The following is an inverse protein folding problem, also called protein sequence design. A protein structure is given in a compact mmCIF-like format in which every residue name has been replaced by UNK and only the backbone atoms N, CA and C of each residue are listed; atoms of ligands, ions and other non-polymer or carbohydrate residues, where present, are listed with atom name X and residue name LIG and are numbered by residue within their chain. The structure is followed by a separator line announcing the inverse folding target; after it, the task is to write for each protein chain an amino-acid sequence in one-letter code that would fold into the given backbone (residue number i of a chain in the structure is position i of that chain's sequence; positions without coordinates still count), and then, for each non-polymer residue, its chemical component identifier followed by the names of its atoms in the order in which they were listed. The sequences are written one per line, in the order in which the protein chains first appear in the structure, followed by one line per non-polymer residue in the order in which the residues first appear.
data_IF_598230190868
#
_entry.id   IF_598230190868
#
_cell.length_a   1.000
_cell.length_b   1.000
_cell.length_c   1.000
_cell.angle_alpha   90.00
_cell.angle_beta   90.00
_cell.angle_gamma   90.00
#
_symmetry.space_group_name_H-M   'P 1'
#
loop_
_entity.id
_entity.type
_entity.pdbx_description
1 polymer ?
#
# COMPACT_ATOMS: atom_id res chain seq x y z
N UNK A 1 46.49 28.31 -26.19
CA UNK A 1 44.67 28.26 -25.98
C UNK A 1 44.37 26.96 -25.48
N UNK A 2 43.90 27.01 -23.97
CA UNK A 2 43.18 26.33 -23.32
C UNK A 2 41.71 26.03 -23.80
N UNK A 3 41.51 25.06 -24.79
CA UNK A 3 39.75 25.02 -25.28
C UNK A 3 38.85 24.16 -23.81
N UNK A 4 39.46 23.56 -22.83
CA UNK A 4 39.02 23.07 -22.01
C UNK A 4 37.91 23.33 -21.00
N UNK A 5 37.91 24.97 -20.65
CA UNK A 5 36.98 25.52 -20.12
C UNK A 5 35.48 25.53 -21.12
N UNK A 6 35.91 25.34 -22.61
CA UNK A 6 34.58 25.51 -23.33
C UNK A 6 33.96 24.51 -23.76
N UNK A 7 34.53 23.12 -23.61
CA UNK A 7 34.50 21.59 -24.37
C UNK A 7 33.82 21.10 -23.06
N UNK A 8 34.10 21.04 -21.97
CA UNK A 8 32.84 20.25 -20.93
C UNK A 8 31.53 21.00 -21.09
N UNK A 9 31.22 21.99 -20.92
CA UNK A 9 29.65 21.89 -21.29
C UNK A 9 28.83 21.28 -21.93
N UNK A 10 29.86 21.40 -23.38
CA UNK A 10 29.05 20.70 -24.79
C UNK A 10 29.15 19.12 -24.73
N UNK A 11 29.95 18.81 -24.47
CA UNK A 11 30.18 17.29 -24.28
C UNK A 11 29.08 16.47 -22.91
N UNK A 12 28.89 17.34 -21.56
CA UNK A 12 27.64 17.04 -20.43
C UNK A 12 26.52 17.42 -21.16
N UNK A 13 26.44 18.60 -21.83
CA UNK A 13 24.85 18.60 -22.68
C UNK A 13 24.20 17.43 -23.21
N UNK A 14 25.30 17.02 -24.46
CA UNK A 14 25.34 16.08 -25.17
C UNK A 14 25.11 14.49 -24.60
N UNK A 15 25.45 14.44 -23.93
CA UNK A 15 25.14 13.23 -22.86
C UNK A 15 24.34 13.68 -21.89
N UNK A 16 24.01 14.28 -21.67
CA UNK A 16 22.33 14.21 -21.18
C UNK A 16 21.59 14.44 -21.89
N UNK A 17 21.21 14.84 -23.60
CA UNK A 17 20.41 14.75 -24.59
C UNK A 17 20.28 12.87 -24.48
N UNK A 18 21.66 12.13 -24.68
CA UNK A 18 21.57 10.89 -24.90
C UNK A 18 21.11 10.53 -23.44
N UNK A 19 20.88 10.19 -22.24
CA UNK A 19 20.73 10.14 -21.44
C UNK A 19 18.35 9.82 -21.59
N UNK A 20 18.19 11.03 -21.94
CA UNK A 20 17.25 11.35 -22.13
C UNK A 20 16.38 10.79 -23.78
N UNK A 21 16.95 11.04 -24.33
CA UNK A 21 16.60 10.20 -25.65
C UNK A 21 16.47 8.79 -25.70
N UNK A 22 17.63 8.09 -25.11
CA UNK A 22 17.70 6.72 -25.31
C UNK A 22 18.01 6.09 -24.27
N UNK A 23 18.64 6.13 -22.85
CA UNK A 23 18.42 5.94 -21.90
C UNK A 23 17.54 5.70 -21.06
N UNK A 24 16.41 6.50 -20.60
CA UNK A 24 15.61 6.76 -20.10
C UNK A 24 14.53 6.47 -20.48
N UNK A 25 14.40 6.16 -21.58
CA UNK A 25 13.16 5.68 -22.62
C UNK A 25 13.17 4.25 -22.29
N UNK A 26 14.44 3.74 -22.47
CA UNK A 26 15.15 2.16 -22.49
C UNK A 26 14.38 1.63 -20.93
N UNK A 27 14.57 2.23 -19.84
CA UNK A 27 14.76 1.91 -18.69
C UNK A 27 12.49 1.98 -18.21
N UNK A 28 12.42 2.77 -18.72
CA UNK A 28 10.69 3.11 -18.16
C UNK A 28 9.85 2.41 -19.49
N UNK A 29 10.49 2.03 -20.70
CA UNK A 29 9.65 1.09 -21.44
C UNK A 29 9.94 -0.22 -20.61
N UNK A 30 11.17 -0.49 -19.68
CA UNK A 30 10.88 -2.13 -19.00
C UNK A 30 10.13 -1.65 -17.65
N UNK A 31 10.18 -0.65 -16.90
CA UNK A 31 9.05 -0.61 -15.73
C UNK A 31 7.48 -0.79 -16.19
N UNK A 32 6.94 0.32 -17.28
CA UNK A 32 6.00 -0.47 -17.88
C UNK A 32 5.32 -1.49 -18.01
N UNK A 33 6.66 -2.35 -18.78
CA UNK A 33 6.21 -4.17 -18.91
C UNK A 33 6.20 -4.30 -17.55
N UNK A 34 7.07 -3.86 -16.48
CA UNK A 34 6.50 -4.26 -15.12
C UNK A 34 5.17 -4.03 -14.70
N UNK A 35 4.88 -2.52 -14.68
CA UNK A 35 3.82 -1.99 -14.10
C UNK A 35 2.45 -3.24 -14.79
N UNK A 36 2.43 -3.60 -15.71
CA UNK A 36 1.02 -4.18 -16.57
C UNK A 36 1.70 -5.22 -16.33
N UNK A 37 2.75 -6.33 -15.63
CA UNK A 37 2.78 -7.32 -15.75
C UNK A 37 2.53 -7.80 -14.25
N UNK A 38 2.51 -6.98 -12.87
CA UNK A 38 2.19 -6.82 -11.61
C UNK A 38 0.75 -6.93 -11.14
N UNK A 39 1.04 -8.23 -10.36
CA UNK A 39 -0.76 -8.14 -9.71
C UNK A 39 -1.53 -6.66 -9.33
N UNK A 40 -2.65 -6.99 -9.66
CA UNK A 40 -3.77 -5.87 -9.92
C UNK A 40 -3.77 -5.44 -8.40
N UNK A 41 -4.15 -4.21 -8.09
CA UNK A 41 -3.98 -3.20 -6.52
C UNK A 41 -3.24 -4.02 -5.85
N UNK A 42 -1.78 -4.46 -6.28
CA UNK A 42 -0.78 -5.09 -5.48
C UNK A 42 0.59 -3.98 -4.91
N UNK A 43 1.04 -4.13 -3.64
CA UNK A 43 2.44 -3.05 -3.48
C UNK A 43 3.22 -3.33 -4.53
N UNK A 44 3.54 -4.48 -5.06
CA UNK A 44 4.58 -4.67 -6.51
C UNK A 44 4.34 -3.49 -7.44
N UNK A 45 2.80 -3.45 -7.68
CA UNK A 45 2.10 -2.11 -8.59
C UNK A 45 2.91 -1.03 -8.22
N UNK A 46 2.58 -0.79 -6.79
CA UNK A 46 2.85 0.55 -6.56
C UNK A 46 4.10 0.79 -6.22
N UNK A 47 5.14 -0.37 -6.28
CA UNK A 47 6.18 0.37 -6.00
C UNK A 47 6.46 0.02 -7.65
N UNK A 48 6.18 -0.41 -8.64
CA UNK A 48 7.00 -0.50 -9.82
C UNK A 48 6.36 1.30 -10.44
N UNK A 49 5.26 1.79 -9.71
CA UNK A 49 4.56 2.81 -10.21
C UNK A 49 5.45 4.38 -9.71
N UNK A 50 5.81 4.19 -7.85
CA UNK A 50 6.74 4.87 -7.78
C UNK A 50 7.41 4.88 -8.35
N UNK A 51 8.62 4.27 -8.56
CA UNK A 51 9.72 4.48 -9.27
C UNK A 51 9.85 5.37 -10.66
N UNK A 52 8.62 4.32 -11.21
CA UNK A 52 8.84 5.45 -12.82
C UNK A 52 8.22 7.15 -12.19
N UNK A 53 7.39 7.27 -11.33
CA UNK A 53 7.20 8.42 -11.17
C UNK A 53 8.10 9.35 -10.26
N UNK A 54 9.22 8.95 -9.90
CA UNK A 54 10.50 9.08 -9.31
C UNK A 54 11.72 9.77 -10.09
N UNK A 55 11.50 8.85 -11.45
CA UNK A 55 12.17 8.80 -12.76
C UNK A 55 11.96 10.32 -13.58
N UNK A 56 10.57 10.06 -13.70
CA UNK A 56 9.70 11.12 -14.44
C UNK A 56 10.21 12.93 -13.57
N UNK A 57 9.68 12.72 -12.43
CA UNK A 57 9.46 14.12 -11.48
C UNK A 57 10.26 13.89 -10.40
N UNK A 58 11.24 15.69 -10.79
CA UNK A 58 12.42 15.25 -9.28
C UNK A 58 11.58 15.98 -8.07
N UNK A 59 10.42 16.52 -8.10
CA UNK A 59 10.14 17.18 -6.87
C UNK A 59 9.76 15.80 -5.57
N UNK A 60 9.14 14.89 -6.56
CA UNK A 60 9.64 13.37 -5.28
C UNK A 60 9.90 12.53 -5.65
N UNK A 61 11.38 12.92 -5.92
CA UNK A 61 12.24 12.08 -6.49
C UNK A 61 13.41 11.67 -5.05
N UNK A 62 13.20 10.28 -5.06
CA UNK A 62 14.40 9.64 -3.75
C UNK A 62 15.61 9.19 -4.51
N UNK A 63 16.45 9.83 -4.78
CA UNK A 63 17.54 8.82 -6.01
C UNK A 63 17.91 7.73 -5.64
N UNK A 64 18.21 7.44 -3.93
CA UNK A 64 18.45 6.12 -3.11
C UNK A 64 17.30 5.10 -3.42
N UNK A 65 16.09 4.98 -3.42
CA UNK A 65 15.12 4.54 -3.39
C UNK A 65 15.11 3.74 -4.89
N UNK A 66 14.94 4.97 -5.87
CA UNK A 66 14.98 4.59 -7.30
C UNK A 66 16.50 3.49 -7.70
N UNK A 67 17.84 4.04 -7.05
CA UNK A 67 18.96 3.57 -7.16
C UNK A 67 18.84 1.68 -6.79
N UNK A 68 17.69 1.65 -5.60
CA UNK A 68 17.76 0.20 -5.09
C UNK A 68 16.95 -0.72 -5.56
N UNK A 69 16.04 0.19 -6.14
CA UNK A 69 14.84 -0.75 -6.89
C UNK A 69 16.14 -1.61 -8.38
N UNK A 70 16.44 0.02 -8.87
CA UNK A 70 17.09 -0.59 -10.32
C UNK A 70 18.28 -2.04 -9.97
N UNK A 71 18.92 -1.52 -9.39
CA UNK A 71 19.75 -2.46 -8.63
C UNK A 71 19.13 -4.15 -8.77
N UNK A 72 18.35 -4.37 -7.64
CA UNK A 72 17.48 -4.80 -7.42
C UNK A 72 17.27 -5.90 -8.76
N UNK A 73 16.39 -5.03 -10.01
CA UNK A 73 15.91 -5.42 -10.80
C UNK A 73 17.14 -5.89 -12.22
N UNK A 74 18.06 -5.47 -11.75
CA UNK A 74 19.69 -5.87 -12.36
C UNK A 74 20.37 -6.57 -12.17
N UNK A 75 20.22 -7.30 -10.92
CA UNK A 75 20.91 -8.10 -10.45
C UNK A 75 19.88 -9.59 -10.66
N UNK A 76 18.94 -9.57 -10.79
CA UNK A 76 18.07 -10.64 -11.60
C UNK A 76 18.43 -10.58 -12.99
N UNK A 77 18.38 -9.48 -14.04
CA UNK A 77 18.59 -9.61 -15.40
C UNK A 77 19.43 -10.26 -15.78
N UNK A 78 20.68 -9.28 -15.33
CA UNK A 78 22.09 -9.26 -15.84
C UNK A 78 22.70 -9.76 -14.58
N UNK A 79 22.27 -11.58 -14.39
CA UNK A 79 23.40 -12.08 -12.97
C UNK A 79 24.47 -12.32 -13.83
N UNK A 80 25.37 -12.03 -12.83
CA UNK A 80 26.87 -12.33 -12.86
C UNK A 80 27.79 -11.42 -13.47
N UNK A 81 27.13 -10.76 -14.79
CA UNK A 81 27.60 -9.05 -14.75
C UNK A 81 27.79 -7.76 -14.41
N UNK A 82 28.81 -8.39 -13.52
CA UNK A 82 29.06 -6.81 -12.66
C UNK A 82 29.56 -5.95 -13.38
N UNK A 83 30.29 -6.24 -14.34
CA UNK A 83 30.54 -4.41 -15.09
C UNK A 83 29.73 -3.77 -15.63
N UNK A 84 28.71 -4.36 -16.07
CA UNK A 84 27.20 -4.03 -16.94
C UNK A 84 26.59 -3.39 -15.85
N UNK A 85 26.34 -3.95 -14.48
CA UNK A 85 25.39 -3.16 -13.57
C UNK A 85 26.09 -2.41 -13.51
N UNK A 86 27.50 -2.10 -13.14
CA UNK A 86 28.29 -0.90 -12.20
C UNK A 86 28.10 0.24 -13.11
N UNK A 87 28.17 -0.16 -14.79
CA UNK A 87 28.22 1.23 -15.55
C UNK A 87 26.22 1.68 -16.10
N UNK A 88 24.90 0.80 -15.60
CA UNK A 88 24.03 1.07 -15.83
C UNK A 88 23.63 1.98 -14.36
N UNK A 89 24.18 1.33 -13.23
CA UNK A 89 24.33 1.92 -12.30
C UNK A 89 24.71 3.74 -12.17
N UNK A 90 26.00 3.73 -13.02
CA UNK A 90 26.55 5.10 -13.45
C UNK A 90 25.86 6.27 -13.85
N UNK A 91 25.49 5.68 -15.23
CA UNK A 91 24.27 6.65 -16.10
C UNK A 91 23.12 6.72 -15.13
N UNK A 92 22.32 5.48 -14.75
CA UNK A 92 21.20 6.00 -13.14
C UNK A 92 21.40 7.17 -12.24
N UNK A 93 23.03 6.97 -12.19
CA UNK A 93 22.97 8.02 -11.12
C UNK A 93 23.09 9.14 -11.80
N UNK A 94 23.79 9.55 -12.67
CA UNK A 94 24.09 10.68 -13.38
C UNK A 94 22.45 11.30 -13.80
N UNK A 95 22.40 10.58 -14.60
CA UNK A 95 20.45 10.74 -15.43
C UNK A 95 19.43 11.37 -14.01
N UNK A 96 19.62 10.48 -12.81
CA UNK A 96 18.55 11.25 -11.98
C UNK A 96 19.13 12.74 -11.10
N UNK A 97 20.53 12.89 -11.36
CA UNK A 97 20.76 14.37 -10.59
C UNK A 97 20.78 15.44 -11.65
N UNK A 98 20.79 15.16 -12.99
CA UNK A 98 20.34 16.48 -13.86
C UNK A 98 19.11 16.43 -14.71
N UNK A 99 18.39 15.45 -15.06
CA UNK A 99 17.53 15.46 -15.53
C UNK A 99 15.65 15.70 -15.01
N UNK A 100 14.86 16.21 -15.66
CA UNK A 100 13.56 16.86 -14.91
C UNK A 100 12.46 16.75 -16.12
N UNK A 101 12.03 15.39 -16.38
CA UNK A 101 11.32 15.33 -17.69
C UNK A 101 9.77 16.13 -16.91
N UNK A 102 9.33 16.23 -15.83
CA UNK A 102 8.15 16.50 -15.49
C UNK A 102 8.11 18.30 -15.49
N UNK A 103 9.22 19.05 -15.16
CA UNK A 103 9.82 20.33 -14.83
C UNK A 103 9.68 20.59 -16.84
N UNK A 104 10.55 19.65 -17.41
CA UNK A 104 10.22 20.18 -18.98
C UNK A 104 9.03 20.36 -19.41
N UNK A 105 8.21 19.40 -19.41
CA UNK A 105 6.99 19.00 -19.65
C UNK A 105 6.11 20.53 -19.24
N UNK A 106 5.92 20.80 -17.54
CA UNK A 106 5.29 22.16 -17.16
C UNK A 106 5.95 22.83 -18.22
N UNK A 107 7.30 23.59 -18.39
CA UNK A 107 7.76 24.61 -18.86
C UNK A 107 7.26 24.47 -20.62
N UNK A 108 6.58 23.49 -21.14
CA UNK A 108 5.59 23.70 -22.47
C UNK A 108 7.15 22.91 -23.46
N UNK A 109 8.14 22.32 -22.94
CA UNK A 109 9.04 21.87 -23.76
C UNK A 109 8.47 20.46 -24.80
N UNK A 110 8.25 20.85 -26.20
CA UNK A 110 8.06 19.84 -27.14
C UNK A 110 8.54 18.48 -26.94
N UNK A 111 9.81 18.47 -26.84
CA UNK A 111 10.51 17.08 -27.02
C UNK A 111 10.67 16.38 -25.89
N UNK A 112 9.92 16.83 -24.98
CA UNK A 112 9.88 16.35 -23.29
C UNK A 112 8.52 16.21 -23.55
N UNK A 113 7.46 16.52 -23.72
CA UNK A 113 5.98 15.88 -23.90
C UNK A 113 5.80 15.02 -25.06
N UNK A 114 6.71 14.84 -26.10
CA UNK A 114 6.66 14.10 -27.19
C UNK A 114 7.19 12.78 -26.24
N UNK A 115 8.42 12.44 -25.78
CA UNK A 115 8.60 11.47 -25.00
C UNK A 115 8.26 11.09 -24.00
N UNK A 116 7.21 11.90 -23.06
CA UNK A 116 6.37 10.95 -22.18
C UNK A 116 5.08 10.42 -22.76
N UNK A 117 4.54 10.99 -23.93
CA UNK A 117 3.51 10.41 -24.64
C UNK A 117 3.14 8.68 -24.34
N UNK A 118 4.04 8.17 -24.86
CA UNK A 118 3.78 6.62 -24.71
C UNK A 118 3.77 6.34 -23.19
N UNK A 119 4.00 7.07 -21.87
CA UNK A 119 4.13 6.70 -20.82
C UNK A 119 2.87 6.84 -20.04
N UNK A 120 2.08 8.20 -20.12
CA UNK A 120 0.75 8.87 -20.02
C UNK A 120 -0.38 8.00 -18.88
N UNK A 121 -0.73 7.41 -20.86
CA UNK A 121 -2.17 6.10 -20.34
C UNK A 121 -1.68 5.32 -19.22
N UNK A 122 -0.56 4.54 -19.43
CA UNK A 122 0.06 3.46 -18.22
C UNK A 122 0.22 3.96 -16.58
N UNK A 123 0.69 5.51 -17.12
CA UNK A 123 0.68 5.78 -15.45
C UNK A 123 -0.78 6.32 -15.02
N UNK A 124 -1.38 6.72 -15.92
CA UNK A 124 -2.88 7.24 -15.58
C UNK A 124 -3.64 6.28 -15.09
N UNK A 125 -3.67 5.12 -16.24
CA UNK A 125 -4.38 4.07 -15.59
C UNK A 125 -3.81 3.10 -13.86
N UNK A 126 -2.84 2.73 -14.06
CA UNK A 126 -2.21 2.18 -12.71
C UNK A 126 -2.50 3.43 -11.05
N UNK A 127 -2.27 4.71 -11.92
CA UNK A 127 -2.59 5.58 -10.75
C UNK A 127 -4.10 5.45 -10.18
N UNK A 128 -4.76 5.24 -10.88
CA UNK A 128 -7.22 5.28 -11.21
C UNK A 128 -6.57 3.75 -10.06
N UNK A 129 -6.54 3.02 -10.54
CA UNK A 129 -6.12 1.33 -10.05
C UNK A 129 -5.70 1.39 -8.86
N UNK A 130 -4.87 1.99 -8.43
CA UNK A 130 -4.23 1.52 -6.99
C UNK A 130 -4.73 2.71 -5.78
N UNK A 131 -5.39 3.54 -6.68
CA UNK A 131 -6.18 4.99 -5.63
C UNK A 131 -7.74 4.14 -4.91
N UNK A 132 -8.05 3.10 -5.52
CA UNK A 132 -9.25 2.87 -5.21
C UNK A 132 -9.01 1.92 -3.70
N UNK A 133 -8.27 1.58 -3.03
CA UNK A 133 -7.64 1.56 -2.07
C UNK A 133 -7.41 2.46 -0.99
N UNK A 134 -7.97 3.22 -0.02
CA UNK A 134 -7.88 4.87 0.29
C UNK A 134 -6.79 4.15 1.15
N UNK A 135 -6.10 5.54 1.10
CA UNK A 135 -4.49 5.44 1.79
C UNK A 135 -3.90 5.14 3.25
N UNK A 136 -5.39 5.45 4.26
CA UNK A 136 -5.57 5.28 5.29
C UNK A 136 -5.44 3.70 5.77
N UNK A 137 -6.21 2.67 4.58
CA UNK A 137 -6.12 1.17 4.45
C UNK A 137 -4.59 1.27 4.07
N UNK A 138 -4.12 1.37 3.51
CA UNK A 138 -2.86 1.07 2.82
C UNK A 138 -1.78 1.37 4.07
N UNK A 139 -2.01 2.01 4.98
CA UNK A 139 -0.80 2.68 5.96
C UNK A 139 -1.57 1.49 7.41
N UNK A 140 -2.33 1.57 7.12
CA UNK A 140 -3.08 0.43 8.24
C UNK A 140 -2.44 -1.18 8.23
N UNK A 141 -2.67 -1.43 6.82
CA UNK A 141 -1.77 -3.30 6.10
C UNK A 141 -0.48 -3.11 6.08
N UNK A 142 0.20 -2.14 5.76
CA UNK A 142 1.62 -1.83 5.72
C UNK A 142 2.24 -1.85 7.41
N UNK A 143 1.52 -1.28 8.31
CA UNK A 143 1.65 -1.30 9.75
C UNK A 143 1.42 -2.69 10.47
N UNK A 144 0.26 -3.71 10.14
CA UNK A 144 0.19 -4.65 10.68
C UNK A 144 1.11 -5.69 9.82
N UNK A 145 1.44 -5.54 8.17
CA UNK A 145 2.46 -6.48 7.93
C UNK A 145 3.91 -6.46 8.93
N UNK A 146 4.36 -5.34 8.77
CA UNK A 146 5.51 -5.05 9.82
C UNK A 146 5.32 -4.78 11.36
N UNK A 147 4.16 -5.30 11.71
CA UNK A 147 4.37 -5.77 13.38
C UNK A 147 4.47 -7.50 12.89
N UNK A 148 4.36 -8.00 12.35
CA UNK A 148 4.76 -9.57 12.14
C UNK A 148 6.41 -9.70 12.13
N UNK A 149 7.34 -9.10 11.99
CA UNK A 149 8.62 -9.05 12.04
C UNK A 149 9.37 -8.44 13.03
N UNK A 150 8.38 -7.92 13.93
CA UNK A 150 8.68 -6.70 15.25
C UNK A 150 8.49 -7.51 16.34
N UNK A 151 7.16 -7.54 16.35
CA UNK A 151 6.66 -8.43 17.45
C UNK A 151 6.67 -9.83 17.75
N UNK A 152 6.87 -10.31 19.07
CA UNK A 152 7.07 -11.82 19.27
C UNK A 152 5.61 -12.67 18.60
N UNK A 153 5.49 -13.45 18.75
CA UNK A 153 4.75 -14.42 17.84
C UNK A 153 3.35 -14.47 18.61
N UNK A 154 2.18 -14.52 17.78
CA UNK A 154 1.00 -14.33 17.92
C UNK A 154 0.62 -15.14 19.64
N UNK A 155 -0.72 -14.57 20.12
CA UNK A 155 -1.53 -15.32 21.15
C UNK A 155 -2.41 -16.64 21.07
N UNK A 156 -1.98 -17.62 21.58
CA UNK A 156 -3.09 -18.81 21.31
C UNK A 156 -3.83 -18.54 22.68
N UNK A 157 -5.13 -18.53 22.45
CA UNK A 157 -6.08 -18.68 23.05
C UNK A 157 -5.96 -19.99 24.31
N UNK A 158 -5.52 -21.27 23.12
CA UNK A 158 -5.72 -22.23 23.44
C UNK A 158 -4.68 -22.53 24.73
N UNK A 159 -3.66 -22.07 24.48
CA UNK A 159 -2.47 -21.83 25.60
C UNK A 159 -2.62 -21.13 26.16
N UNK A 160 -3.46 -20.00 26.39
CA UNK A 160 -3.89 -18.92 27.81
C UNK A 160 -4.50 -19.73 28.63
N UNK A 161 -5.55 -20.71 28.21
CA UNK A 161 -6.83 -21.61 28.92
C UNK A 161 -5.61 -22.77 29.44
N UNK A 162 -4.25 -23.62 28.91
CA UNK A 162 -3.45 -24.33 29.39
C UNK A 162 -4.14 -25.81 29.18
N UNK A 163 -3.65 -26.80 29.87
CA UNK A 163 -3.35 -27.78 29.88
C UNK A 163 -4.94 -28.83 29.60
N UNK A 164 -5.54 -28.13 30.32
CA UNK A 164 -7.18 -28.71 30.68
C UNK A 164 -8.17 -27.99 29.62
N UNK A 165 -7.40 -27.53 27.99
CA UNK A 165 -8.25 -26.59 27.27
C UNK A 165 -9.25 -28.00 26.96
N UNK A 166 -8.34 -28.93 25.96
CA UNK A 166 -9.37 -29.75 25.31
C UNK A 166 -10.24 -30.72 25.95
N UNK A 167 -10.14 -30.84 27.46
CA UNK A 167 -11.12 -31.49 28.67
C UNK A 167 -12.42 -30.90 28.19
N UNK A 168 -12.64 -29.53 28.00
CA UNK A 168 -13.26 -28.41 28.64
C UNK A 168 -14.24 -27.92 27.38
N UNK A 169 -13.10 -27.25 26.25
CA UNK A 169 -13.22 -26.34 25.51
C UNK A 169 -13.34 -27.43 23.55
N UNK A 170 -14.20 -26.67 23.07
CA UNK A 170 -13.74 -27.55 22.01
C UNK A 170 -13.86 -26.22 21.06
N UNK A 171 -12.96 -26.16 19.99
CA UNK A 171 -13.29 -24.61 19.18
C UNK A 171 -13.89 -24.75 17.61
N UNK A 172 -14.31 -24.05 17.15
CA UNK A 172 -15.08 -24.33 15.71
C UNK A 172 -14.48 -24.22 14.53
N UNK A 173 -13.25 -23.80 14.96
CA UNK A 173 -12.17 -22.86 13.59
C UNK A 173 -11.02 -22.60 14.91
N UNK A 174 -9.55 -23.45 14.82
CA UNK A 174 -8.57 -23.09 15.79
C UNK A 174 -7.93 -21.78 15.22
N UNK A 175 -7.97 -21.59 13.83
CA UNK A 175 -7.36 -20.57 13.42
C UNK A 175 -7.94 -19.14 14.20
N UNK A 176 -9.26 -19.11 14.72
CA UNK A 176 -9.91 -17.90 15.15
C UNK A 176 -9.31 -18.26 17.08
N UNK A 177 -8.55 -19.07 17.26
CA UNK A 177 -7.96 -19.66 19.08
C UNK A 177 -6.42 -18.10 18.66
N UNK A 178 -6.47 -18.26 17.84
CA UNK A 178 -4.86 -17.49 16.94
C UNK A 178 -5.44 -15.84 17.29
N UNK A 179 -4.87 -15.14 18.21
CA UNK A 179 -5.01 -13.28 18.32
C UNK A 179 -3.75 -12.93 17.82
N UNK A 180 -3.55 -12.59 16.50
CA UNK A 180 -2.64 -11.26 16.01
C UNK A 180 -1.59 -10.59 17.28
N UNK A 181 -0.08 -10.82 17.45
CA UNK A 181 0.13 -9.99 19.04
C UNK A 181 0.01 -8.36 18.64
N UNK A 182 -0.13 -7.85 17.50
CA UNK A 182 -0.86 -6.64 16.92
C UNK A 182 -1.77 -6.50 17.78
N UNK A 183 -2.80 -7.32 17.47
CA UNK A 183 -4.26 -7.08 18.16
C UNK A 183 -4.01 -7.67 19.48
N UNK A 184 -3.49 -7.38 20.28
CA UNK A 184 -2.65 -7.82 21.99
C UNK A 184 -2.82 -6.32 22.43
N UNK A 185 -3.01 -6.61 23.71
CA UNK A 185 -2.52 -5.53 24.81
C UNK A 185 -1.15 -4.96 24.57
N UNK A 186 -0.03 -5.79 24.90
CA UNK A 186 1.34 -5.95 24.39
C UNK A 186 1.56 -4.55 23.03
N UNK A 187 0.51 -5.55 21.89
CA UNK A 187 1.01 -4.87 20.59
C UNK A 187 0.90 -3.54 20.07
N UNK A 188 -0.55 -3.55 21.30
CA UNK A 188 -1.25 -1.83 20.87
C UNK A 188 -0.27 -0.84 21.97
N UNK A 189 0.10 -0.83 23.26
CA UNK A 189 1.37 -0.22 23.96
C UNK A 189 2.68 -0.32 23.32
N UNK A 190 2.89 -1.33 22.94
CA UNK A 190 4.67 -1.31 22.48
C UNK A 190 4.70 -1.09 20.94
N UNK A 191 4.04 -1.37 20.18
CA UNK A 191 4.20 -0.79 19.13
C UNK A 191 2.90 0.11 18.09
N UNK A 192 1.80 -0.15 18.09
CA UNK A 192 0.70 0.60 17.47
C UNK A 192 0.98 1.69 17.99
N UNK A 193 0.64 2.38 19.23
CA UNK A 193 1.03 3.63 19.55
C UNK A 193 2.52 4.52 19.27
N UNK A 194 3.14 3.71 19.36
CA UNK A 194 4.22 4.27 19.13
C UNK A 194 5.23 4.99 17.78
N UNK A 195 4.49 3.92 16.89
CA UNK A 195 4.19 4.37 15.22
C UNK A 195 3.54 5.86 15.14
N UNK A 196 2.54 6.08 15.68
CA UNK A 196 1.72 7.33 15.47
C UNK A 196 2.17 8.12 14.38
N UNK A 197 3.48 8.52 14.93
CA UNK A 197 4.42 9.81 14.49
C UNK A 197 4.66 9.54 12.68
N UNK A 198 5.85 8.49 12.90
CA UNK A 198 5.89 7.78 11.83
C UNK A 198 5.24 7.25 10.60
N UNK A 199 3.81 7.39 11.30
CA UNK A 199 3.02 6.65 9.95
C UNK A 199 2.25 7.48 8.98
N UNK A 200 2.86 8.70 9.19
CA UNK A 200 2.33 9.74 7.99
C UNK A 200 3.58 10.13 7.21
N UNK A 201 4.47 10.12 7.45
CA UNK A 201 5.64 10.42 6.53
C UNK A 201 6.00 9.29 5.55
N UNK A 202 5.78 7.82 5.79
CA UNK A 202 5.72 6.92 4.67
C UNK A 202 4.86 7.06 3.88
N UNK A 203 3.45 7.90 3.70
CA UNK A 203 2.58 7.79 2.73
C UNK A 203 2.11 9.35 1.83
N UNK A 204 2.39 9.90 2.01
CA UNK A 204 2.51 11.54 1.88
C UNK A 204 3.30 11.00 -0.22
N UNK A 205 4.46 10.07 0.21
CA UNK A 205 5.26 10.10 -1.33
C UNK A 205 4.31 8.94 -2.15
N UNK A 206 3.34 7.88 -1.34
CA UNK A 206 2.55 7.29 -2.14
C UNK A 206 1.32 7.98 -2.66
N UNK A 207 0.71 9.25 -1.89
CA UNK A 207 -0.36 9.94 -2.32
C UNK A 207 0.24 10.24 -3.60
N UNK A 208 1.71 11.26 -3.52
CA UNK A 208 1.79 12.13 -4.97
C UNK A 208 2.49 11.31 -5.94
N UNK A 209 2.60 9.93 -5.53
CA UNK A 209 2.72 8.83 -6.96
C UNK A 209 1.48 8.31 -7.34
N UNK A 210 0.21 8.80 -6.62
CA UNK A 210 -1.02 8.49 -6.67
C UNK A 210 -1.37 9.34 -7.84
N UNK A 211 -1.25 10.73 -7.33
CA UNK A 211 -1.09 12.09 -8.01
C UNK A 211 -2.74 12.33 -7.55
N UNK A 212 -2.55 12.14 -5.90
CA UNK A 212 -3.70 12.16 -5.34
C UNK A 212 -3.58 13.82 -4.49
N UNK A 213 -2.02 14.20 -4.33
CA UNK A 213 -1.60 15.51 -3.82
C UNK A 213 -0.57 15.90 -4.38
N UNK A 214 -0.25 17.39 -4.86
CA UNK A 214 0.61 18.15 -5.68
C UNK A 214 1.92 18.00 -4.73
N UNK A 215 1.77 17.43 -3.31
CA UNK A 215 3.05 18.11 -2.52
C UNK A 215 3.44 16.75 -1.90
N UNK A 216 4.73 16.07 -1.77
CA UNK A 216 5.12 14.93 -1.00
C UNK A 216 4.98 15.17 0.28
N UNK A 217 4.37 16.31 1.04
CA UNK A 217 3.74 16.36 2.65
C UNK A 217 2.23 16.70 2.69
N UNK A 218 1.89 15.54 3.23
CA UNK A 218 0.60 15.99 3.45
C UNK A 218 0.52 17.07 4.86
N UNK A 219 -1.02 17.91 4.68
CA UNK A 219 -0.96 19.07 5.73
C UNK A 219 -1.43 18.59 7.07
N UNK A 220 -1.05 19.05 7.66
CA UNK A 220 -1.40 18.66 9.44
C UNK A 220 -3.08 17.91 9.15
N UNK A 221 -3.97 18.71 9.04
CA UNK A 221 -5.48 18.18 8.75
C UNK A 221 -5.71 16.85 8.52
N UNK A 222 -5.21 16.67 7.19
CA UNK A 222 -5.03 15.28 6.17
C UNK A 222 -4.14 14.39 6.89
N UNK A 223 -3.10 14.83 8.36
CA UNK A 223 -2.77 13.63 8.80
C UNK A 223 -3.45 13.36 9.96
N UNK A 224 -4.22 14.32 10.73
CA UNK A 224 -5.24 14.15 11.56
C UNK A 224 -6.16 12.65 11.22
N UNK A 225 -6.63 13.65 10.04
CA UNK A 225 -7.52 12.62 9.86
C UNK A 225 -7.40 10.84 9.12
N UNK A 226 -6.42 10.73 8.72
CA UNK A 226 -5.48 9.43 8.51
C UNK A 226 -5.55 9.18 9.72
N UNK A 227 -4.57 9.32 10.76
CA UNK A 227 -4.68 9.07 11.89
C UNK A 227 -5.84 8.25 12.51
N UNK A 228 -7.27 9.08 12.14
CA UNK A 228 -8.37 8.90 13.17
C UNK A 228 -8.98 7.41 12.50
N UNK A 229 -8.55 7.74 10.80
CA UNK A 229 -8.85 6.05 10.09
C UNK A 229 -8.59 5.39 10.64
N UNK A 230 -7.25 5.43 10.83
CA UNK A 230 -6.61 4.23 10.77
C UNK A 230 -6.29 4.14 12.44
N UNK A 231 -6.70 4.40 13.61
CA UNK A 231 -7.33 4.08 15.22
C UNK A 231 -8.54 3.90 14.84
N UNK A 232 -9.69 4.24 14.42
CA UNK A 232 -10.88 3.52 14.06
C UNK A 232 -10.79 2.03 13.50
N UNK A 233 -10.08 1.66 12.66
CA UNK A 233 -9.82 0.41 11.78
C UNK A 233 -9.02 -0.29 12.95
N UNK A 234 -8.04 -0.06 13.36
CA UNK A 234 -7.52 -0.93 14.67
C UNK A 234 -8.28 -1.24 15.77
N UNK A 235 -9.12 -0.84 16.09
CA UNK A 235 -9.80 -0.58 17.44
C UNK A 235 -11.27 -1.77 17.02
N UNK A 236 -11.44 -1.55 15.54
CA UNK A 236 -12.74 -2.40 14.84
C UNK A 236 -11.82 -3.76 14.76
N UNK A 237 -10.89 -3.92 14.30
CA UNK A 237 -10.08 -5.16 14.45
C UNK A 237 -9.95 -5.89 15.42
N UNK A 238 -9.25 -5.06 16.58
CA UNK A 238 -9.14 -5.55 17.94
C UNK A 238 -10.19 -6.39 18.64
N UNK A 239 -11.60 -5.42 18.45
CA UNK A 239 -12.53 -5.96 18.91
C UNK A 239 -13.47 -7.42 18.78
N UNK A 240 -13.04 -6.72 17.04
CA UNK A 240 -13.65 -8.13 15.87
C UNK A 240 -12.85 -9.18 16.26
N UNK A 241 -11.67 -9.63 16.19
CA UNK A 241 -11.04 -10.15 16.27
C UNK A 241 -10.79 -11.56 17.70
N UNK A 242 -11.12 -10.33 19.27
CA UNK A 242 -10.65 -10.89 20.38
C UNK A 242 -12.28 -11.63 20.61
N UNK A 243 -13.76 -11.05 20.16
CA UNK A 243 -15.19 -11.54 20.22
C UNK A 243 -15.23 -12.36 19.70
N UNK A 244 -14.81 -12.82 17.54
CA UNK A 244 -14.35 -14.03 17.31
C UNK A 244 -14.00 -15.21 18.21
N UNK A 245 -12.66 -14.78 18.57
CA UNK A 245 -12.18 -15.89 19.42
C UNK A 245 -12.56 -16.55 20.51
N UNK A 246 -13.22 -15.75 21.76
CA UNK A 246 -13.93 -15.95 22.74
C UNK A 246 -15.48 -16.61 22.47
N UNK A 247 -15.90 -16.23 20.81
CA UNK A 247 -17.37 -16.24 20.62
C UNK A 247 -16.63 -17.86 19.78
N UNK A 248 -15.82 -18.52 19.67
CA UNK A 248 -15.28 -19.94 19.44
C UNK A 248 -15.20 -20.92 19.87
N UNK A 249 -15.02 -20.48 21.86
CA UNK A 249 -15.24 -21.52 22.40
C UNK A 249 -16.06 -21.56 22.92
N UNK A 250 -16.38 -23.50 22.92
CA UNK A 250 -17.40 -23.97 22.56
C UNK A 250 -17.44 -25.27 24.02
N UNK A 251 -18.09 -25.33 24.81
CA UNK A 251 -17.98 -26.52 25.66
C UNK A 251 -18.20 -27.85 25.22
N UNK A 252 -17.40 -28.96 25.38
CA UNK A 252 -17.64 -29.63 24.67
C UNK A 252 -18.69 -30.52 25.11
N UNK A 253 -19.31 -31.87 24.31
CA UNK A 253 -19.91 -32.48 24.69
C UNK A 253 -20.10 -33.99 25.02
N UNK A 254 -19.91 -34.47 26.21
CA UNK A 254 -19.59 -35.25 26.90
C UNK A 254 -20.93 -36.25 26.75
N UNK A 255 -20.29 -37.57 26.58
CA UNK A 255 -20.92 -38.97 26.02
C UNK A 255 -20.81 -39.66 27.45
N UNK A 256 -19.53 -40.04 28.10
CA UNK A 256 -19.29 -40.49 29.27
C UNK A 256 -19.41 -39.78 30.33
N UNK A 257 -20.01 -40.24 31.20
CA UNK A 257 -20.45 -39.46 32.97
C UNK A 257 -19.04 -39.21 33.80
N UNK A 258 -18.03 -40.16 33.05
CA UNK A 258 -16.76 -39.89 33.88
C UNK A 258 -15.93 -38.78 33.68
N UNK A 259 -16.19 -38.70 32.45
CA UNK A 259 -15.32 -37.46 31.37
C UNK A 259 -16.03 -36.28 31.87
N UNK A 260 -17.66 -36.11 31.94
CA UNK A 260 -18.30 -35.23 32.28
C UNK A 260 -17.69 -34.49 34.07
N UNK A 261 -17.45 -35.63 34.81
CA UNK A 261 -17.37 -35.51 36.33
C UNK A 261 -15.83 -34.84 36.35
N UNK A 262 -14.68 -35.42 35.57
CA UNK A 262 -13.47 -34.70 35.07
C UNK A 262 -13.41 -33.53 34.84
N UNK A 263 -14.15 -33.40 33.91
CA UNK A 263 -14.49 -31.71 33.22
C UNK A 263 -14.38 -30.95 34.13
N UNK A 264 -15.80 -31.12 35.02
CA UNK A 264 -16.48 -30.37 36.32
C UNK A 264 -15.43 -30.31 37.21
N UNK A 265 -14.77 -30.96 37.60
CA UNK A 265 -13.17 -30.97 38.74
C UNK A 265 -12.63 -30.07 38.31
N UNK A 266 -12.32 -30.20 36.87
CA UNK A 266 -11.34 -29.13 36.68
C UNK A 266 -11.55 -27.81 36.50
N UNK A 267 -13.15 -27.45 36.06
CA UNK A 267 -13.52 -26.11 35.94
C UNK A 267 -14.17 -25.30 37.44
N UNK A 268 -14.15 -26.31 38.57
CA UNK A 268 -14.59 -26.29 39.63
C UNK A 268 -12.94 -25.69 40.68
N UNK A 269 -12.18 -26.85 40.61
CA UNK A 269 -11.43 -27.04 41.70
C UNK A 269 -9.73 -26.81 41.33
N UNK A 270 -9.39 -27.41 39.70
CA UNK A 270 -8.34 -27.88 39.22
C UNK A 270 -7.77 -26.52 38.31
N UNK A 271 -7.35 -26.57 36.81
CA UNK A 271 -6.89 -25.67 36.00
C UNK A 271 -7.77 -23.89 35.80
N UNK A 272 -9.11 -24.32 36.23
CA UNK A 272 -10.32 -23.26 36.39
C UNK A 272 -10.28 -22.52 35.03
N UNK A 273 -10.49 -23.42 33.68
CA UNK A 273 -10.02 -23.34 32.22
C UNK A 273 -11.21 -21.80 31.90
N UNK A 274 -12.38 -21.47 32.06
CA UNK A 274 -13.11 -20.41 32.13
C UNK A 274 -12.09 -19.24 32.72
N UNK A 275 -12.16 -19.45 34.28
CA UNK A 275 -11.57 -18.09 34.52
C UNK A 275 -10.18 -17.84 33.79
N UNK A 276 -9.60 -18.57 33.25
CA UNK A 276 -8.07 -18.38 32.29
C UNK A 276 -8.94 -17.61 31.20
N UNK A 277 -9.42 -18.60 30.57
CA UNK A 277 -10.38 -17.32 29.35
C UNK A 277 -10.55 -15.94 29.71
N UNK A 278 -11.11 -16.02 30.29
CA UNK A 278 -11.68 -14.69 31.37
C UNK A 278 -11.01 -13.55 31.20
N UNK A 279 -9.67 -14.36 31.91
CA UNK A 279 -8.24 -13.51 32.47
C UNK A 279 -7.46 -12.98 31.39
N UNK A 280 -7.64 -13.89 30.55
CA UNK A 280 -6.62 -13.49 28.97
C UNK A 280 -7.59 -12.39 28.17
N UNK A 281 -9.08 -12.68 28.28
CA UNK A 281 -10.02 -11.23 27.34
C UNK A 281 -9.59 -10.07 28.55
N UNK A 282 -9.79 -10.12 29.92
CA UNK A 282 -9.82 -9.13 30.46
C UNK A 282 -8.16 -8.25 30.24
N UNK A 283 -7.28 -9.21 30.27
CA UNK A 283 -6.09 -8.51 30.72
C UNK A 283 -5.57 -8.01 29.83
N UNK A 284 -5.90 -8.33 28.18
CA UNK A 284 -6.00 -7.65 26.81
C UNK A 284 -7.43 -6.29 26.68
N UNK A 285 -8.64 -6.63 27.18
CA UNK A 285 -9.19 -5.51 26.98
C UNK A 285 -10.03 -4.56 28.06
N UNK A 286 -9.78 -4.30 29.44
CA UNK A 286 -9.72 -3.41 30.20
C UNK A 286 -9.19 -2.81 30.16
N UNK A 287 -9.94 -1.42 30.96
CA UNK A 287 -9.06 0.18 30.53
C UNK A 287 -7.82 0.21 31.23
N UNK A 288 -7.05 0.87 31.37
CA UNK A 288 -5.35 0.91 32.10
C UNK A 288 -6.44 1.39 33.77
N UNK A 289 -5.78 0.85 35.05
CA UNK A 289 -6.07 1.31 36.10
C UNK A 289 -5.10 2.61 36.55
N UNK A 290 -5.24 3.72 36.64
CA UNK A 290 -4.24 4.27 37.38
C UNK A 290 -4.03 4.46 38.66
N UNK A 291 -2.64 4.22 39.22
CA UNK A 291 -2.21 4.38 40.74
C UNK A 291 -2.79 5.34 40.87
N UNK A 292 -3.86 5.37 42.09
CA UNK A 292 -4.41 6.30 43.50
C UNK A 292 -3.58 6.83 44.16
N UNK A 293 -1.79 7.00 43.86
CA UNK A 293 -1.17 7.45 44.39
C UNK A 293 -0.23 8.09 43.35
N UNK A 294 -1.06 8.69 42.18
CA UNK A 294 -0.64 9.81 41.49
C UNK A 294 -1.19 11.22 41.81
N UNK A 295 -0.79 11.73 41.89
CA UNK A 295 -1.69 13.22 41.92
C UNK A 295 -2.05 14.17 40.94
N UNK A 296 -3.03 14.75 41.05
CA UNK A 296 -3.69 15.12 40.06
C UNK A 296 -3.19 15.56 38.50
N UNK A 297 -2.29 16.59 38.77
CA UNK A 297 -1.28 16.35 37.59
C UNK A 297 -0.94 15.45 37.04
N UNK A 298 -0.21 14.54 37.20
CA UNK A 298 0.54 13.20 36.65
C UNK A 298 -0.93 12.40 36.46
N UNK A 299 -1.98 12.24 37.49
CA UNK A 299 -3.25 11.78 36.72
C UNK A 299 -3.75 11.97 35.25
N UNK A 300 -3.78 13.65 35.05
CA UNK A 300 -4.36 14.29 34.14
C UNK A 300 -3.15 14.15 33.06
N UNK A 301 -1.65 14.27 33.34
CA UNK A 301 -0.86 13.74 32.25
C UNK A 301 -1.55 12.07 31.38
N UNK A 302 -1.30 11.47 32.48
CA UNK A 302 -1.80 10.26 32.24
C UNK A 302 -2.91 9.84 31.43
N UNK A 303 -3.88 10.51 31.60
CA UNK A 303 -5.46 10.40 30.68
C UNK A 303 -5.53 10.96 29.31
N UNK A 304 -4.56 11.76 29.28
CA UNK A 304 -3.97 12.18 28.04
C UNK A 304 -3.42 11.70 27.26
N UNK A 305 -2.50 10.87 28.05
CA UNK A 305 -2.09 9.60 26.89
C UNK A 305 -2.66 8.60 26.11
N UNK A 306 -1.80 8.68 24.70
CA UNK A 306 -3.00 7.90 23.51
C UNK A 306 -2.78 5.98 24.32
N UNK A 307 -2.21 5.38 24.21
CA UNK A 307 -2.38 4.13 25.01
C UNK A 307 -3.47 3.86 26.09
N UNK A 308 -3.77 5.16 27.12
CA UNK A 308 -4.72 5.01 28.15
C UNK A 308 -5.83 5.23 27.53
N UNK A 309 -6.38 6.41 26.32
CA UNK A 309 -7.58 6.56 25.70
C UNK A 309 -8.09 5.49 24.61
N UNK A 310 -6.83 4.94 24.24
CA UNK A 310 -7.18 3.55 23.52
C UNK A 310 -7.36 2.59 24.50
N UNK A 311 -7.11 2.51 25.14
CA UNK A 311 -7.35 0.63 26.07
C UNK A 311 -8.69 1.29 27.15
N UNK A 312 -8.85 2.60 27.32
CA UNK A 312 -9.91 2.86 27.91
C UNK A 312 -11.47 2.79 27.39
N UNK A 313 -11.03 3.05 25.69
CA UNK A 313 -11.90 3.04 25.01
C UNK A 313 -12.31 1.54 24.59
N UNK A 314 -11.09 0.38 23.96
CA UNK A 314 -11.35 -0.28 24.26
C UNK A 314 -12.46 -1.54 25.39
N UNK A 315 -11.73 -0.96 26.31
CA UNK A 315 -12.57 -1.54 27.71
C UNK A 315 -14.46 -1.11 27.97
N UNK A 316 -14.78 0.19 26.83
CA UNK A 316 -16.05 0.54 26.86
C UNK A 316 -16.73 -0.23 26.00
N UNK A 317 -16.14 -0.28 24.64
CA UNK A 317 -16.32 -1.08 23.57
C UNK A 317 -17.08 -2.87 23.93
N UNK A 318 -15.92 -3.55 24.62
CA UNK A 318 -16.16 -4.72 25.36
C UNK A 318 -17.11 -4.82 26.42
N UNK A 319 -18.13 -3.66 27.22
CA UNK A 319 -18.69 -3.20 28.36
C UNK A 319 -20.41 -3.26 27.77
N UNK A 320 -19.84 -2.65 26.38
CA UNK A 320 -21.34 -1.57 26.14
C UNK A 320 -22.10 -3.00 24.89
N UNK A 321 -21.20 -4.04 24.49
CA UNK A 321 -22.23 -4.93 23.92
C UNK A 321 -22.84 -4.69 23.02
N UNK A 322 -22.63 -3.86 22.08
CA UNK A 322 -22.99 -3.25 20.52
C UNK A 322 -22.46 -3.98 19.96
N UNK A 323 -23.76 -5.32 19.52
CA UNK A 323 -23.26 -5.94 18.36
C UNK A 323 -23.62 -5.01 17.19
N UNK A 324 -22.08 -4.43 16.21
CA UNK A 324 -22.15 -4.41 14.69
C UNK A 324 -22.16 -6.12 14.21
N UNK A 325 -23.35 -6.07 14.01
CA UNK A 325 -23.36 -7.36 12.95
C UNK A 325 -23.83 -6.61 11.86
N UNK A 326 -22.09 -6.45 11.08
CA UNK A 326 -22.35 -6.03 9.53
C UNK A 326 -22.74 -7.53 8.77
N UNK A 327 -23.74 -7.76 8.71
CA UNK A 327 -24.53 -9.06 7.87
C UNK A 327 -23.44 -8.87 6.66
N UNK A 328 -23.13 -9.57 5.87
CA UNK A 328 -21.84 -10.30 4.85
C UNK A 328 -23.49 -11.33 4.69
N UNK A 329 -24.78 -10.78 3.59
CA UNK A 329 -25.03 -11.46 2.75
C UNK A 329 -24.42 -11.47 1.59
N UNK A 330 -23.93 -12.63 1.45
CA UNK A 330 -23.96 -12.69 -0.57
C UNK A 330 -24.59 -12.14 -1.49
N UNK A 331 -24.48 -11.56 -2.37
CA UNK A 331 -25.16 -11.72 -3.59
C UNK A 331 -23.75 -11.34 -4.56
N UNK A 332 -23.36 -12.39 -5.34
CA UNK A 332 -22.70 -11.59 -6.63
C UNK A 332 -23.81 -11.28 -8.03
N UNK A 333 -23.46 -10.10 -8.26
CA UNK A 333 -24.26 -10.34 -9.79
C UNK A 333 -23.77 -8.36 -10.04
N UNK A 334 -23.25 -8.92 -11.33
CA UNK A 334 -22.94 -8.36 -12.22
C UNK A 334 -23.72 -7.32 -12.52
N UNK A 335 -23.77 -5.90 -12.28
CA UNK A 335 -24.59 -4.31 -12.87
C UNK A 335 -23.89 -3.12 -12.98
N UNK A 336 -23.65 -3.19 -14.18
CA UNK A 336 -23.17 -1.83 -14.80
C UNK A 336 -24.16 -0.65 -14.61
N UNK A 337 -24.02 0.92 -14.00
CA UNK A 337 -25.39 1.65 -13.64
C UNK A 337 -24.94 2.91 -13.12
N UNK A 338 -24.33 3.82 -13.59
CA UNK A 338 -24.58 5.45 -13.84
C UNK A 338 -24.07 5.96 -12.25
N UNK A 339 -23.80 7.19 -12.28
CA UNK A 339 -23.11 8.22 -11.51
C UNK A 339 -24.13 9.38 -11.57
N UNK A 340 -24.69 9.32 -10.60
CA UNK A 340 -25.85 10.89 -10.20
C UNK A 340 -25.02 11.93 -10.13
N UNK A 341 -25.09 12.81 -11.06
CA UNK A 341 -24.48 14.07 -10.89
C UNK A 341 -25.32 14.79 -10.19
N UNK A 342 -24.34 15.50 -9.31
CA UNK A 342 -24.39 16.79 -7.95
C UNK A 342 -23.90 18.36 -8.24
N UNK A 343 -25.15 18.57 -9.58
CA UNK A 343 -24.68 20.08 -9.58
C UNK A 343 -24.34 21.05 -8.01
N UNK A 344 -23.26 21.51 -7.81
CA UNK A 344 -23.36 22.83 -7.33
C UNK A 344 -21.98 23.73 -7.72
N UNK A 345 -22.25 24.33 -8.79
CA UNK A 345 -21.19 25.26 -9.07
C UNK A 345 -21.31 26.90 -7.90
N UNK A 346 -20.02 27.22 -7.36
CA UNK A 346 -20.05 28.28 -6.82
C UNK A 346 -18.84 29.31 -7.34
N UNK A 347 -19.14 30.46 -8.04
CA UNK A 347 -18.51 31.13 -8.92
C UNK A 347 -17.30 32.45 -8.31
N UNK A 348 -16.59 32.23 -9.90
CA UNK A 348 -15.54 33.05 -9.83
C UNK A 348 -15.65 34.64 -9.89
N UNK A 349 -14.93 35.72 -9.62
CA UNK A 349 -15.73 37.00 -10.01
C UNK A 349 -15.07 37.30 -11.34
N UNK A 350 -15.84 38.42 -12.22
CA UNK A 350 -15.91 38.88 -13.29
C UNK A 350 -14.79 39.99 -13.49
N UNK A 351 -13.91 39.85 -14.76
CA UNK A 351 -13.13 40.65 -15.58
C UNK A 351 -13.20 41.20 -16.90
N UNK A 352 -13.85 42.24 -17.48
CA UNK A 352 -14.24 42.23 -18.54
C UNK A 352 -13.47 44.35 -18.47
N UNK A 353 -13.03 44.42 -19.70
CA UNK A 353 -13.09 43.90 -21.10
C UNK A 353 -12.06 43.59 -22.54
N UNK A 354 -12.15 43.39 -23.71
CA UNK A 354 -11.86 44.36 -24.89
C UNK A 354 -10.71 44.05 -25.64
N UNK A 355 -11.10 42.92 -26.51
CA UNK A 355 -10.72 44.15 -27.89
C UNK A 355 -10.70 42.67 -29.08
N UNK A 356 -11.88 42.51 -29.81
CA UNK A 356 -11.59 42.75 -31.48
C UNK A 356 -11.29 41.48 -31.84
N UNK A 357 -12.14 41.07 -33.03
CA UNK A 357 -12.36 40.50 -34.43
C UNK A 357 -12.67 39.31 -34.58
N UNK A 358 -13.71 39.36 -35.58
CA UNK A 358 -13.47 38.85 -37.10
C UNK A 358 -13.50 37.23 -37.44
N UNK A 359 -14.71 36.52 -37.89
CA UNK A 359 -14.48 35.74 -38.84
C UNK A 359 -15.66 34.50 -39.12
N UNK A 360 -16.42 35.10 -39.53
CA UNK A 360 -17.56 33.68 -40.26
C UNK A 360 -17.35 32.54 -40.86
N UNK A 361 -17.76 31.89 -41.06
CA UNK A 361 -17.66 30.36 -41.93
C UNK A 361 -17.34 28.99 -41.34
N UNK A 362 -18.14 28.50 -41.47
CA UNK A 362 -19.55 27.60 -42.68
C UNK A 362 -19.26 26.22 -42.32
N UNK A 363 -20.45 25.32 -42.42
CA UNK A 363 -20.13 24.19 -42.33
C UNK A 363 -19.90 23.42 -43.12
N UNK A 364 -19.42 21.80 -43.10
CA UNK A 364 -20.57 20.92 -44.14
C UNK A 364 -20.10 19.73 -42.75
N UNK A 365 -20.61 18.45 -43.15
CA UNK A 365 -20.44 17.56 -42.89
C UNK A 365 -19.91 16.38 -43.82
N UNK A 366 -19.10 15.02 -43.94
CA UNK A 366 -20.30 13.91 -44.01
C UNK A 366 -18.96 12.97 -44.15
N UNK A 367 -19.65 12.15 -43.28
CA UNK A 367 -19.27 10.06 -43.96
C UNK A 367 -18.74 10.33 -44.38
N UNK A 368 -17.48 9.06 -45.22
CA UNK A 368 -17.81 7.87 -45.85
C UNK A 368 -16.58 6.68 -45.63
N UNK A 369 -17.07 5.53 -45.41
CA UNK A 369 -16.57 3.65 -45.08
C UNK A 369 -16.11 3.75 -46.37
N UNK A 370 -14.88 3.07 -46.37
CA UNK A 370 -14.60 1.58 -47.34
C UNK A 370 -13.41 1.32 -46.96
N UNK A 371 -12.75 0.26 -46.85
CA UNK A 371 -13.47 -1.34 -46.84
C UNK A 371 -12.12 -1.67 -48.01
N UNK A 372 -10.99 -2.13 -47.61
CA UNK A 372 -10.62 -3.55 -48.75
C UNK A 372 -9.14 -4.34 -47.95
N UNK A 373 -9.11 -5.47 -47.25
CA UNK A 373 -8.82 -6.74 -48.00
C UNK A 373 -7.28 -7.02 -47.88
N UNK A 374 -6.71 -7.79 -46.82
CA UNK A 374 -5.70 -8.25 -46.41
C UNK A 374 -5.44 -9.34 -47.87
N UNK A 375 -3.92 -9.71 -48.12
CA UNK A 375 -4.31 -10.77 -49.04
C UNK A 375 -2.96 -11.51 -48.65
N UNK A 376 -2.90 -12.89 -47.86
CA UNK A 376 -1.80 -13.53 -46.80
C UNK A 376 -0.86 -14.17 -48.72
N UNK A 377 0.42 -13.96 -48.38
CA UNK A 377 0.82 -15.23 -49.23
C UNK A 377 2.13 -16.07 -48.31
N UNK A 378 1.79 -17.06 -47.89
CA UNK A 378 3.04 -18.02 -47.40
C UNK A 378 4.10 -18.17 -48.63
N UNK A 379 5.45 -18.41 -48.14
CA UNK A 379 6.18 -19.16 -48.52
C UNK A 379 7.21 -20.05 -47.92
N UNK A 380 7.12 -21.17 -48.29
CA UNK A 380 7.75 -22.40 -47.59
C UNK A 380 9.74 -22.34 -47.77
N UNK A 381 9.88 -22.70 -46.89
CA UNK A 381 11.94 -23.46 -47.25
C UNK A 381 11.33 -24.71 -48.02
N UNK A 382 12.85 -24.97 -48.38
CA UNK A 382 13.33 -26.36 -48.76
C UNK A 382 14.47 -26.93 -47.31
N UNK A 383 15.01 -27.93 -47.77
CA UNK A 383 15.67 -28.58 -46.44
C UNK A 383 16.86 -29.23 -46.70
N UNK A 384 17.63 -29.26 -45.68
CA UNK A 384 18.61 -30.58 -45.34
C UNK A 384 19.73 -30.47 -46.16
N UNK A 385 20.91 -30.49 -45.47
CA UNK A 385 22.10 -31.10 -45.58
C UNK A 385 23.35 -31.08 -44.67
N UNK A 386 23.23 -32.27 -44.13
CA UNK A 386 24.44 -33.03 -42.78
C UNK A 386 25.80 -32.92 -43.52
N UNK A 387 26.58 -32.49 -42.62
CA UNK A 387 27.84 -33.46 -41.60
C UNK A 387 28.47 -32.65 -40.51
N UNK A 388 28.69 -32.32 -39.88
CA UNK A 388 29.79 -33.12 -38.42
C UNK A 388 31.11 -32.34 -39.18
N UNK A 389 31.85 -32.53 -37.52
CA UNK A 389 32.82 -31.38 -37.21
C UNK A 389 34.30 -31.53 -36.82
N UNK A 390 34.88 -30.50 -36.63
CA UNK A 390 36.28 -30.49 -35.81
C UNK A 390 36.33 -29.55 -34.58
N UNK A 391 37.05 -29.92 -33.67
CA UNK A 391 37.35 -29.86 -32.51
C UNK A 391 39.15 -28.95 -32.54
N UNK A 392 39.39 -28.37 -32.00
CA UNK A 392 40.69 -27.93 -31.67
C UNK A 392 40.98 -26.76 -30.34
#
# INVERSE_FOLDING_TARGET
MYQGVRVGPYVEQTYIQLLEQRYLPSLMNGLIRDLNNAPPESEEKLAVLRVLRMMEDKSGRNNEAVKQYMARRWSNEFHGQRDIQAQLMAHLDYALEHTDWHAQRQSGDSDAVSRWTPYDKPVINAQQELSKLPIYQRVYQTLRTKALSVLPADLNLRDQVGPTFDNVFVAGNDEKLVIPQFLTRYGLQSYFVKQREGLVELTALDSWVLNLTQSVAYSEADREEIQRHITEQYISDYTATWRAGMDNLNVRDYEAMSALTDALEQIISGDQPFQRALTALRDNTHALTLSGKLDDKAREAAINEMDYRLLSRLGHEFRTGKQRTGGAKGQGEYATGRVPATDRAAPLPAGDPELASAGEIGAESSTATSGSKQQRSNLRYPPDGKNSPCTA
#
